data_IF_140736882368
#
_entry.id   IF_140736882368
#
_cell.length_a   1.000
_cell.length_b   1.000
_cell.length_c   1.000
_cell.angle_alpha   90.00
_cell.angle_beta   90.00
_cell.angle_gamma   90.00
#
_symmetry.space_group_name_H-M   'P 1'
#
loop_
_entity.id
_entity.type
_entity.pdbx_description
1 polymer ?
#
# COMPACT_ATOMS: atom_id res chain seq x y z
N UNK A 1 19.27 -4.33 -11.86
CA UNK A 1 18.76 -4.50 -11.09
C UNK A 1 19.24 -3.89 -9.67
N UNK A 2 20.44 -3.70 -9.49
CA UNK A 2 21.23 -3.29 -8.01
C UNK A 2 20.90 -1.58 -7.88
N UNK A 3 20.91 -0.91 -9.27
CA UNK A 3 20.83 0.40 -9.21
C UNK A 3 18.85 0.67 -8.95
N UNK A 4 17.93 0.07 -8.92
CA UNK A 4 16.92 0.10 -8.50
C UNK A 4 16.16 -0.24 -6.68
N UNK A 5 17.11 -1.28 -6.51
CA UNK A 5 17.10 -1.83 -5.44
C UNK A 5 17.66 -0.50 -4.46
N UNK A 6 18.79 -0.01 -5.01
CA UNK A 6 19.15 1.02 -4.08
C UNK A 6 18.23 2.25 -4.34
N UNK A 7 17.61 2.69 -5.54
CA UNK A 7 16.44 3.74 -5.47
C UNK A 7 15.19 3.39 -4.55
N UNK A 8 15.35 1.98 -3.85
CA UNK A 8 14.03 1.82 -3.24
C UNK A 8 12.86 1.75 -4.06
N UNK A 9 13.07 1.12 -5.52
CA UNK A 9 12.33 1.26 -6.61
C UNK A 9 11.92 -0.41 -6.82
N UNK A 10 12.91 -1.36 -6.35
CA UNK A 10 12.73 -2.73 -6.36
C UNK A 10 12.93 -3.14 -4.96
N UNK A 11 12.10 -4.10 -5.19
CA UNK A 11 12.54 -5.41 -3.37
C UNK A 11 12.06 -7.18 -3.60
N UNK A 12 13.16 -7.65 -3.77
CA UNK A 12 13.25 -9.08 -3.79
C UNK A 12 12.13 -9.39 -3.15
N UNK A 13 11.28 -10.88 -3.50
CA UNK A 13 10.12 -11.02 -2.99
C UNK A 13 10.62 -12.38 -2.45
N UNK A 14 11.67 -12.90 -2.91
CA UNK A 14 12.35 -14.69 -2.37
C UNK A 14 13.86 -14.24 -2.02
N UNK A 15 14.18 -16.00 -1.19
CA UNK A 15 15.62 -15.26 -0.67
C UNK A 15 16.23 -15.61 -1.89
N UNK A 16 16.11 -16.08 -2.72
CA UNK A 16 17.16 -16.54 -3.70
C UNK A 16 17.14 -15.21 -4.52
N UNK A 17 16.37 -14.24 -4.61
CA UNK A 17 15.97 -13.08 -5.46
C UNK A 17 15.90 -13.04 -7.07
N UNK A 18 14.70 -14.12 -7.34
CA UNK A 18 14.81 -14.64 -8.38
C UNK A 18 13.36 -13.87 -9.29
N UNK A 19 12.78 -13.56 -8.01
CA UNK A 19 11.28 -12.37 -8.22
C UNK A 19 11.36 -11.55 -7.06
N UNK A 20 11.20 -9.91 -8.19
CA UNK A 20 10.58 -9.32 -7.65
C UNK A 20 9.54 -8.18 -7.68
N UNK A 21 9.22 -7.15 -6.77
CA UNK A 21 8.43 -6.47 -7.29
C UNK A 21 9.26 -5.16 -7.45
N UNK A 22 8.65 -4.85 -8.46
CA UNK A 22 9.01 -3.33 -9.22
C UNK A 22 7.98 -2.39 -8.91
N UNK A 23 8.81 -1.24 -8.69
CA UNK A 23 7.51 -0.08 -8.14
C UNK A 23 8.01 1.36 -8.85
N UNK A 24 6.75 2.00 -9.28
CA UNK A 24 6.67 3.01 -9.87
C UNK A 24 6.81 4.42 -9.40
N UNK A 25 6.09 4.08 -8.32
CA UNK A 25 6.40 5.12 -6.53
C UNK A 25 6.73 4.53 -5.64
N UNK A 26 7.68 4.78 -5.00
CA UNK A 26 8.32 3.87 -3.54
C UNK A 26 7.07 4.04 -2.78
N UNK A 27 7.33 2.81 -1.53
CA UNK A 27 6.01 2.48 -0.65
C UNK A 27 5.34 3.73 0.34
N UNK A 28 7.21 4.90 0.36
CA UNK A 28 6.62 6.27 0.86
C UNK A 28 5.56 7.22 0.18
N UNK A 29 5.64 7.39 -1.17
CA UNK A 29 5.09 7.94 -2.35
C UNK A 29 3.36 7.67 -2.24
N UNK A 30 3.67 5.73 -1.99
CA UNK A 30 2.60 5.55 -2.75
C UNK A 30 1.63 5.75 -1.18
N UNK A 31 2.58 5.52 -0.10
CA UNK A 31 1.86 5.95 1.69
C UNK A 31 1.20 7.23 1.13
N UNK A 32 1.86 8.23 0.58
CA UNK A 32 1.22 9.64 0.56
C UNK A 32 -0.08 10.01 -0.26
N UNK A 33 0.25 9.42 -1.51
CA UNK A 33 -0.96 9.09 -2.24
C UNK A 33 -2.41 8.38 -1.45
N UNK A 34 -2.31 7.39 -0.79
CA UNK A 34 -3.17 6.89 -0.09
C UNK A 34 -3.88 7.35 0.86
N UNK A 35 -2.83 8.04 1.78
CA UNK A 35 -3.43 8.34 2.92
C UNK A 35 -4.11 9.91 2.58
N UNK A 36 -3.57 11.05 1.32
CA UNK A 36 -4.18 12.00 0.83
C UNK A 36 -5.32 11.53 0.35
N UNK A 37 -5.83 10.51 -0.37
CA UNK A 37 -7.06 9.77 -0.67
C UNK A 37 -7.86 9.49 0.01
N UNK A 38 -7.36 9.13 1.23
CA UNK A 38 -8.40 8.84 2.35
C UNK A 38 -8.98 10.10 3.11
N UNK A 39 -7.98 11.09 3.08
CA UNK A 39 -8.35 12.25 4.28
C UNK A 39 -9.34 12.97 2.62
N UNK A 40 -8.98 13.17 1.34
CA UNK A 40 -9.65 13.91 0.24
C UNK A 40 -10.96 13.40 0.20
N UNK A 41 -11.25 12.08 0.54
CA UNK A 41 -12.57 11.55 0.04
C UNK A 41 -13.54 11.44 1.45
N UNK A 42 -13.15 11.55 2.20
CA UNK A 42 -13.60 11.60 3.58
C UNK A 42 -13.66 9.82 4.74
N UNK A 43 -12.76 8.88 3.74
CA UNK A 43 -12.61 7.68 4.54
C UNK A 43 -12.22 7.92 5.91
N UNK A 44 -11.41 8.92 6.42
CA UNK A 44 -10.79 8.93 7.96
C UNK A 44 -11.83 9.05 8.66
N UNK A 45 -11.80 7.73 9.57
CA UNK A 45 -12.11 7.61 10.60
C UNK A 45 -13.25 6.33 10.27
N UNK A 46 -13.08 6.28 9.44
CA UNK A 46 -13.75 4.93 8.37
C UNK A 46 -12.94 3.34 8.04
N UNK A 47 -13.77 2.39 7.95
CA UNK A 47 -13.08 1.13 7.86
C UNK A 47 -13.11 0.80 6.10
N UNK A 48 -12.31 0.17 5.82
CA UNK A 48 -12.21 -0.25 3.96
C UNK A 48 -11.31 -1.42 4.23
N UNK A 49 -12.02 -1.99 3.78
CA UNK A 49 -11.48 -3.48 3.01
C UNK A 49 -10.29 -3.47 2.16
N UNK A 50 -9.66 -4.23 1.94
CA UNK A 50 -8.53 -4.03 0.54
C UNK A 50 -8.73 -4.22 -0.61
N UNK A 51 -9.63 -5.10 -0.52
CA UNK A 51 -10.50 -5.24 -1.99
C UNK A 51 -11.14 -4.24 -2.80
N UNK A 52 -11.37 -3.77 -1.86
CA UNK A 52 -12.83 -1.97 -2.06
C UNK A 52 -11.34 -0.94 -2.38
N UNK A 53 -10.20 -1.14 -1.85
CA UNK A 53 -9.34 -0.18 -2.84
C UNK A 53 -8.37 -0.35 -3.75
N UNK A 54 -8.19 -1.78 -3.77
CA UNK A 54 -7.56 -1.51 -5.49
C UNK A 54 -9.18 -1.86 -6.20
N UNK A 55 -9.81 -1.69 -6.05
CA UNK A 55 -11.04 -1.50 -6.96
C UNK A 55 -11.45 -0.10 -7.29
N UNK A 56 -11.08 1.21 -6.40
CA UNK A 56 -11.54 2.39 -5.99
C UNK A 56 -11.27 2.83 -7.94
N UNK A 57 -12.05 3.36 -8.57
CA UNK A 57 -11.96 4.22 -10.04
C UNK A 57 -10.83 5.22 -9.63
N UNK A 58 -10.61 5.40 -10.82
CA UNK A 58 -9.85 6.49 -11.68
C UNK A 58 -8.59 7.32 -10.29
N UNK A 59 -8.21 6.10 -9.65
CA UNK A 59 -7.09 6.23 -8.60
C UNK A 59 -5.91 5.48 -9.27
N UNK A 60 -4.35 6.36 -8.65
CA UNK A 60 -3.05 5.28 -8.94
C UNK A 60 -2.58 4.20 -8.94
N UNK A 61 -3.54 3.80 -7.35
CA UNK A 61 -3.33 2.82 -6.62
C UNK A 61 -4.24 1.50 -7.19
N UNK A 62 -5.14 2.11 -7.79
CA UNK A 62 -6.16 0.94 -8.56
C UNK A 62 -5.67 -0.05 -9.00
N UNK A 63 -6.11 -1.69 -9.08
CA UNK A 63 -4.96 -2.87 -9.43
C UNK A 63 -3.74 -3.09 -9.06
N UNK A 64 -3.37 -2.26 -7.47
CA UNK A 64 -2.35 -2.81 -6.78
C UNK A 64 -2.43 -4.33 -6.46
N UNK A 65 -0.97 -4.72 -6.25
CA UNK A 65 -1.32 -5.80 -6.32
C UNK A 65 -1.56 -6.33 -4.27
N UNK A 66 -2.25 -7.11 -3.42
CA UNK A 66 -2.44 -7.00 -2.16
C UNK A 66 -1.41 -6.86 -1.30
N UNK A 67 -0.43 -7.62 -1.51
CA UNK A 67 0.99 -7.65 -0.99
C UNK A 67 1.99 -6.15 -1.19
N UNK A 68 1.42 -5.31 -1.76
CA UNK A 68 2.07 -4.35 -1.74
C UNK A 68 1.58 -3.35 -1.38
N UNK A 69 -0.22 -3.38 -1.37
CA UNK A 69 -0.98 -2.45 -0.70
C UNK A 69 -0.29 -2.66 1.02
N UNK A 70 -0.41 -4.12 0.88
CA UNK A 70 -0.11 -4.45 2.89
C UNK A 70 1.13 -3.36 3.49
N UNK A 71 2.31 -3.38 2.46
CA UNK A 71 3.50 -2.99 2.79
C UNK A 71 3.29 -1.09 2.32
N UNK A 72 2.47 -0.98 1.86
CA UNK A 72 2.16 0.68 1.82
C UNK A 72 1.10 0.83 3.02
N UNK A 73 0.61 0.30 3.26
CA UNK A 73 -0.38 0.53 4.94
C UNK A 73 0.84 0.80 5.70
N UNK A 74 1.23 -0.29 5.90
CA UNK A 74 2.30 -0.39 6.78
C UNK A 74 3.33 0.77 7.29
N UNK A 75 3.48 1.33 6.15
CA UNK A 75 4.47 3.13 5.88
C UNK A 75 3.38 3.48 6.77
N UNK A 76 1.80 3.88 6.21
CA UNK A 76 1.05 4.72 7.21
C UNK A 76 0.82 4.06 8.57
N UNK A 77 0.60 3.12 8.80
CA UNK A 77 0.58 2.58 10.16
C UNK A 77 2.17 3.11 10.94
N UNK A 78 2.97 3.29 10.49
CA UNK A 78 4.97 3.75 11.26
C UNK A 78 4.19 4.99 11.58
N UNK A 79 3.25 5.68 10.80
CA UNK A 79 3.23 7.15 11.24
C UNK A 79 1.87 7.52 11.98
N UNK A 80 1.23 6.21 12.48
CA UNK A 80 -0.28 6.66 12.91
C UNK A 80 -0.85 7.15 12.31
N UNK A 81 -1.00 6.90 10.81
CA UNK A 81 -2.27 7.60 10.01
C UNK A 81 -3.57 6.73 9.45
N UNK A 82 -2.85 4.83 9.47
CA UNK A 82 -3.57 4.28 9.66
C UNK A 82 -3.64 2.66 10.63
N UNK A 83 -4.54 1.90 10.17
CA UNK A 83 -4.34 0.98 10.96
C UNK A 83 -4.58 -0.21 10.57
N UNK A 84 -3.80 -1.34 10.04
CA UNK A 84 -4.51 -2.63 9.36
C UNK A 84 -5.32 -3.41 10.23
N UNK A 85 -5.78 -4.30 9.66
CA UNK A 85 -6.86 -5.37 10.38
C UNK A 85 -6.51 -6.56 9.56
N UNK A 86 -5.78 -7.04 10.04
CA UNK A 86 -6.06 -8.72 9.46
C UNK A 86 -7.26 -9.83 9.98
N UNK A 87 -7.81 -10.21 9.12
CA UNK A 87 -8.86 -11.13 9.58
C UNK A 87 -8.58 -12.26 8.67
N UNK A 88 -9.12 -13.13 9.14
CA UNK A 88 -8.93 -14.63 8.15
C UNK A 88 -9.18 -14.69 6.62
N UNK A 89 -10.26 -14.07 6.43
CA UNK A 89 -10.96 -13.71 5.06
C UNK A 89 -11.25 -12.26 4.49
N UNK A 90 -11.08 -11.40 5.29
CA UNK A 90 -11.29 -10.30 4.69
C UNK A 90 -10.06 -8.96 5.69
N UNK A 91 -8.95 -8.51 4.82
CA UNK A 91 -8.16 -7.94 5.12
C UNK A 91 -9.16 -6.50 5.28
N UNK A 92 -8.33 -5.65 6.45
CA UNK A 92 -9.15 -4.56 5.83
C UNK A 92 -8.04 -3.28 6.32
N UNK A 93 -8.42 -1.69 6.39
CA UNK A 93 -7.47 -0.70 6.76
C UNK A 93 -8.53 0.29 7.22
N UNK A 94 -8.24 0.83 8.33
CA UNK A 94 -8.91 2.27 9.35
C UNK A 94 -7.84 2.95 8.86
N UNK A 95 -8.35 4.19 8.35
CA UNK A 95 -7.72 5.61 8.41
C UNK A 95 -7.98 6.71 8.99
N UNK A 96 -7.21 6.90 9.82
CA UNK A 96 -7.36 8.18 10.85
C UNK A 96 -7.20 9.61 10.42
#
# INVERSE_FOLDING_TARGET
MSALVSSKNAEPIDKHRTRYYIYWHTLEEWAAILGTWATDTGHSGTVCTLYELINTPNQEFTGMHQDVLIKVIKVLEAKNEAELIIMDDNNGVKFF
#
